data_IF_849560012774
#
_entry.id   IF_849560012774
#
_cell.length_a   1.000
_cell.length_b   1.000
_cell.length_c   1.000
_cell.angle_alpha   90.00
_cell.angle_beta   90.00
_cell.angle_gamma   90.00
#
_symmetry.space_group_name_H-M   'P 1'
#
loop_
_entity.id
_entity.type
_entity.pdbx_description
1 polymer ?
#
# COMPACT_ATOMS: atom_id res chain seq x y z
N UNK A 1 -2.20 14.12 68.92
CA UNK A 1 -1.18 15.41 69.30
C UNK A 1 -0.39 14.34 68.42
N UNK A 2 0.28 16.08 67.79
CA UNK A 2 1.35 16.37 67.12
C UNK A 2 1.58 15.59 65.95
N UNK A 3 1.86 15.74 64.49
CA UNK A 3 2.00 16.52 63.81
C UNK A 3 3.71 16.97 63.82
N UNK A 4 4.14 16.87 62.40
CA UNK A 4 5.03 17.04 61.68
C UNK A 4 5.71 16.95 60.76
N UNK A 5 5.50 17.07 59.44
CA UNK A 5 6.20 18.26 58.32
C UNK A 5 7.24 17.12 57.22
N UNK A 6 6.74 18.07 56.31
CA UNK A 6 7.31 17.38 54.74
C UNK A 6 8.56 18.33 54.40
N UNK A 7 9.58 17.85 53.49
CA UNK A 7 10.01 19.04 52.55
C UNK A 7 9.67 19.05 51.02
N UNK A 8 9.46 20.33 51.50
CA UNK A 8 8.82 21.02 49.53
C UNK A 8 9.36 20.74 48.85
N UNK A 9 9.81 21.16 47.19
CA UNK A 9 10.51 20.95 46.10
C UNK A 9 10.40 22.16 45.66
N UNK A 10 11.66 23.04 45.33
CA UNK A 10 12.06 24.07 44.91
C UNK A 10 11.10 24.32 43.38
N UNK A 11 10.04 25.15 43.32
CA UNK A 11 9.55 25.82 42.44
C UNK A 11 10.10 27.32 42.16
N UNK A 12 10.61 27.04 40.92
CA UNK A 12 11.16 28.39 40.23
C UNK A 12 10.22 29.11 39.15
N UNK A 13 10.05 30.65 39.20
CA UNK A 13 8.83 30.99 38.47
C UNK A 13 9.47 32.14 37.46
N UNK A 14 9.11 31.67 36.18
CA UNK A 14 9.00 32.94 34.86
C UNK A 14 10.09 34.02 34.58
N UNK A 15 10.33 33.98 33.64
CA UNK A 15 9.90 35.57 32.75
C UNK A 15 10.53 35.34 31.46
N UNK A 16 9.39 35.59 30.09
CA UNK A 16 9.60 35.55 28.93
C UNK A 16 10.40 36.71 27.96
N UNK A 17 10.72 36.32 26.87
CA UNK A 17 10.28 37.19 25.72
C UNK A 17 10.52 36.67 24.54
N UNK A 18 8.98 37.44 23.71
CA UNK A 18 8.78 36.98 22.11
C UNK A 18 9.26 38.00 21.23
N UNK A 19 10.06 37.39 20.54
CA UNK A 19 10.81 38.49 19.55
C UNK A 19 9.84 38.27 18.51
N UNK A 20 8.32 39.11 17.98
CA UNK A 20 8.09 39.00 16.93
C UNK A 20 8.54 40.44 15.87
N UNK A 21 9.04 40.45 14.81
CA UNK A 21 9.75 41.57 13.72
C UNK A 21 9.38 41.39 12.56
N UNK A 22 8.02 42.36 12.04
CA UNK A 22 7.72 42.25 10.69
C UNK A 22 8.52 43.35 10.03
N UNK A 23 8.34 42.87 8.62
CA UNK A 23 8.79 44.20 7.31
C UNK A 23 10.09 44.04 7.17
N UNK A 24 10.54 44.48 5.80
CA UNK A 24 10.47 45.10 5.24
C UNK A 24 11.10 44.70 3.66
N UNK A 25 10.63 44.36 2.46
CA UNK A 25 11.12 45.21 0.86
C UNK A 25 12.67 45.54 0.71
N UNK A 26 12.84 44.89 -0.66
CA UNK A 26 13.87 44.74 -1.40
C UNK A 26 14.40 46.69 -2.02
N UNK A 27 15.69 47.00 -1.94
CA UNK A 27 15.77 47.13 -3.32
C UNK A 27 17.18 46.29 -4.49
N UNK A 28 16.92 46.30 -5.73
CA UNK A 28 17.82 46.57 -6.77
C UNK A 28 18.96 47.32 -6.68
N UNK A 29 20.28 47.04 -7.32
CA UNK A 29 20.80 48.32 -8.27
C UNK A 29 22.59 47.94 -8.47
N UNK A 30 22.70 47.21 -9.56
CA UNK A 30 23.92 47.73 -10.46
C UNK A 30 25.23 47.56 -9.83
N UNK A 31 26.14 47.08 -10.58
CA UNK A 31 27.43 46.47 -10.23
C UNK A 31 28.27 47.00 -11.61
N UNK A 32 28.83 48.42 -11.11
CA UNK A 32 29.68 49.01 -12.06
C UNK A 32 31.09 48.53 -12.54
N UNK A 33 31.58 48.72 -13.93
CA UNK A 33 32.55 48.20 -14.60
C UNK A 33 34.11 49.18 -13.85
N UNK A 34 34.70 47.72 -13.86
CA UNK A 34 36.24 47.87 -13.50
C UNK A 34 37.22 48.87 -14.52
N UNK A 35 37.37 50.03 -13.81
CA UNK A 35 38.71 51.50 -14.39
C UNK A 35 39.45 50.92 -14.24
N UNK A 36 40.62 50.01 -15.87
CA UNK A 36 41.73 49.99 -15.25
C UNK A 36 43.03 50.78 -15.55
N UNK A 37 43.74 51.07 -14.09
CA UNK A 37 44.88 52.48 -14.36
C UNK A 37 46.08 52.11 -15.30
N UNK A 38 46.59 53.54 -15.40
CA UNK A 38 47.98 54.15 -16.42
C UNK A 38 49.19 52.96 -16.35
N UNK A 39 49.57 53.45 -17.61
CA UNK A 39 51.06 53.38 -17.29
C UNK A 39 51.59 54.68 -18.47
N UNK A 40 52.33 55.48 -18.18
CA UNK A 40 53.05 56.57 -19.04
C UNK A 40 54.20 55.81 -19.21
N UNK A 41 54.67 56.43 -20.31
CA UNK A 41 56.24 56.39 -20.62
C UNK A 41 56.29 57.49 -22.04
N UNK A 42 57.59 58.21 -22.21
CA UNK A 42 58.16 59.60 -22.70
C UNK A 42 58.49 58.82 -23.34
N UNK A 43 58.64 59.64 -24.55
CA UNK A 43 59.18 59.07 -26.05
C UNK A 43 59.66 60.25 -26.85
N UNK A 44 59.88 61.66 -27.25
CA UNK A 44 59.88 62.77 -28.22
C UNK A 44 60.56 62.18 -29.57
N UNK A 45 60.62 62.96 -30.60
CA UNK A 45 61.51 63.03 -31.77
C UNK A 45 61.01 62.83 -33.04
N UNK A 46 59.95 63.61 -33.81
CA UNK A 46 59.96 64.20 -34.73
C UNK A 46 60.27 62.98 -36.12
N UNK A 47 59.45 62.82 -37.11
CA UNK A 47 59.43 63.26 -38.33
C UNK A 47 57.97 62.98 -39.05
N UNK A 48 57.66 64.31 -40.12
CA UNK A 48 56.22 64.04 -40.88
C UNK A 48 56.86 64.33 -41.92
N UNK A 49 56.40 64.31 -43.16
CA UNK A 49 54.65 64.35 -43.80
C UNK A 49 54.62 63.33 -44.92
N UNK A 50 52.66 63.71 -45.16
CA UNK A 50 52.27 63.41 -46.57
C UNK A 50 51.88 62.54 -47.13
N UNK A 51 50.39 62.42 -47.41
CA UNK A 51 49.63 61.91 -48.49
C UNK A 51 49.53 60.78 -48.57
N UNK A 52 47.92 60.35 -48.41
CA UNK A 52 46.74 59.59 -49.40
C UNK A 52 46.50 58.39 -49.07
N UNK A 53 45.11 57.82 -48.98
CA UNK A 53 43.58 58.37 -48.43
C UNK A 53 43.50 56.74 -47.72
N UNK A 54 42.60 57.05 -46.58
CA UNK A 54 42.28 56.40 -45.76
C UNK A 54 41.30 55.29 -46.49
N UNK A 55 41.60 54.27 -46.83
CA UNK A 55 41.05 52.75 -46.80
C UNK A 55 40.88 52.26 -44.80
N UNK A 56 39.51 52.34 -45.09
CA UNK A 56 38.50 51.89 -43.84
C UNK A 56 39.13 50.29 -43.41
N UNK A 57 39.58 50.36 -42.21
CA UNK A 57 40.16 48.93 -42.11
C UNK A 57 38.36 47.82 -42.03
N UNK A 58 38.27 47.30 -42.56
CA UNK A 58 37.42 46.04 -42.79
C UNK A 58 37.94 45.70 -41.43
N UNK A 59 36.74 45.06 -40.58
CA UNK A 59 37.22 44.51 -39.26
C UNK A 59 37.25 42.88 -39.95
N UNK A 60 38.60 42.48 -39.72
CA UNK A 60 38.49 40.66 -39.91
C UNK A 60 37.62 40.13 -38.61
N UNK A 61 36.35 39.81 -39.28
CA UNK A 61 36.27 38.65 -38.32
C UNK A 61 37.03 37.38 -38.26
N UNK A 62 37.80 37.80 -36.88
CA UNK A 62 38.66 36.42 -36.65
C UNK A 62 38.07 35.09 -35.97
N UNK A 63 37.56 34.08 -36.61
CA UNK A 63 37.05 32.76 -36.09
C UNK A 63 37.44 32.82 -34.86
N UNK A 64 36.44 32.89 -33.44
CA UNK A 64 36.66 32.72 -32.23
C UNK A 64 37.24 31.13 -32.06
N UNK A 65 38.31 31.26 -31.54
CA UNK A 65 39.26 30.18 -31.08
C UNK A 65 38.04 29.39 -30.65
N UNK A 66 37.55 28.10 -31.03
CA UNK A 66 36.59 26.94 -30.28
C UNK A 66 37.43 26.89 -29.11
N UNK A 67 37.25 27.42 -28.11
CA UNK A 67 37.60 26.73 -26.98
C UNK A 67 37.36 25.40 -26.65
N UNK A 68 38.60 24.52 -26.86
CA UNK A 68 38.32 23.13 -26.57
C UNK A 68 37.88 23.39 -25.06
N UNK A 69 36.47 22.91 -24.57
CA UNK A 69 36.07 22.67 -23.31
C UNK A 69 36.11 21.05 -23.54
N UNK A 70 37.63 20.82 -22.80
CA UNK A 70 37.75 19.79 -22.06
C UNK A 70 38.16 20.67 -20.63
N UNK A 71 37.32 21.10 -19.98
CA UNK A 71 37.18 21.30 -18.48
C UNK A 71 36.57 20.27 -18.38
N UNK A 72 37.73 19.55 -17.27
CA UNK A 72 36.84 19.16 -16.22
C UNK A 72 36.35 19.62 -15.56
N UNK A 73 34.99 20.09 -15.81
CA UNK A 73 34.16 20.72 -14.62
C UNK A 73 33.19 19.72 -14.08
N UNK A 74 32.83 19.27 -13.14
CA UNK A 74 32.08 18.88 -12.43
C UNK A 74 30.58 18.41 -13.00
N UNK A 75 30.15 17.84 -13.88
CA UNK A 75 28.70 17.87 -14.66
C UNK A 75 28.37 16.99 -13.89
N UNK A 76 26.67 17.47 -13.26
CA UNK A 76 25.97 16.75 -12.57
C UNK A 76 25.59 15.45 -13.34
N UNK A 77 25.47 14.36 -12.08
CA UNK A 77 25.01 12.95 -12.50
C UNK A 77 23.89 12.86 -13.33
N UNK A 78 24.02 12.29 -14.25
CA UNK A 78 22.38 12.01 -15.23
C UNK A 78 21.69 11.49 -14.50
N UNK A 79 20.13 11.53 -14.42
CA UNK A 79 18.82 11.19 -13.87
C UNK A 79 19.22 9.57 -13.95
N UNK A 80 19.22 8.70 -15.22
CA UNK A 80 19.36 7.33 -14.86
C UNK A 80 20.81 6.90 -14.10
N UNK A 81 21.74 7.28 -14.22
CA UNK A 81 23.01 6.88 -12.83
C UNK A 81 22.50 7.55 -11.99
N UNK A 82 21.85 8.67 -11.47
CA UNK A 82 21.43 8.22 -9.86
C UNK A 82 20.61 7.59 -9.71
N UNK A 83 19.54 7.28 -10.41
CA UNK A 83 18.69 5.53 -9.97
C UNK A 83 19.07 4.75 -9.59
N UNK A 84 20.69 4.23 -10.41
CA UNK A 84 20.96 3.04 -10.57
C UNK A 84 22.19 3.28 -9.09
N UNK A 85 22.03 4.16 -8.24
CA UNK A 85 22.57 4.44 -7.31
C UNK A 85 21.60 4.52 -5.72
N UNK A 86 20.56 4.30 -6.33
CA UNK A 86 19.39 4.37 -5.14
C UNK A 86 18.63 2.59 -4.75
N UNK A 87 18.74 1.89 -3.86
CA UNK A 87 18.31 1.04 -3.31
C UNK A 87 16.65 1.01 -3.38
N UNK A 88 16.31 -0.50 -3.97
CA UNK A 88 14.72 -0.69 -3.71
C UNK A 88 13.95 0.11 -2.42
N UNK A 89 14.45 0.57 -2.30
CA UNK A 89 13.83 0.95 -0.54
C UNK A 89 13.84 2.92 -1.02
N UNK A 90 14.44 3.27 -1.62
CA UNK A 90 14.96 4.36 -1.71
C UNK A 90 14.06 5.08 -3.12
N UNK A 91 14.21 3.67 -3.73
CA UNK A 91 13.60 4.26 -4.99
C UNK A 91 12.14 3.72 -5.28
N UNK A 92 11.07 2.97 -4.35
CA UNK A 92 9.65 3.22 -3.61
C UNK A 92 9.69 5.06 -2.88
N UNK A 93 10.55 5.34 -1.84
CA UNK A 93 10.09 6.48 -1.54
C UNK A 93 10.10 7.24 -2.23
N UNK A 94 11.07 7.59 -3.26
CA UNK A 94 11.28 8.58 -4.39
C UNK A 94 9.47 8.68 -5.05
N UNK A 95 9.44 7.44 -5.56
CA UNK A 95 7.77 7.57 -6.20
C UNK A 95 7.09 7.66 -6.07
N UNK A 96 6.76 7.16 -4.30
CA UNK A 96 5.76 7.72 -3.44
C UNK A 96 5.40 9.21 -3.13
N UNK A 97 6.68 9.51 -3.20
CA UNK A 97 6.87 11.31 -2.89
C UNK A 97 6.42 11.84 -4.04
N UNK A 98 7.03 11.20 -5.55
CA UNK A 98 6.70 11.63 -6.94
C UNK A 98 4.88 11.74 -7.20
N UNK A 99 4.07 10.42 -6.95
CA UNK A 99 2.67 10.25 -6.95
C UNK A 99 1.91 11.03 -5.98
N UNK A 100 2.51 11.29 -4.69
CA UNK A 100 1.94 12.25 -3.89
C UNK A 100 1.49 13.74 -4.44
N UNK A 101 2.54 14.21 -4.80
CA UNK A 101 2.50 15.55 -5.50
C UNK A 101 2.12 16.14 -7.02
N UNK A 102 2.23 14.65 -7.51
CA UNK A 102 1.85 14.39 -8.82
C UNK A 102 0.94 13.04 -9.44
N UNK A 103 -0.76 13.48 -9.01
CA UNK A 103 -1.28 12.07 -9.19
C UNK A 103 -1.67 11.56 -10.15
N UNK A 104 -1.69 12.93 -10.87
CA UNK A 104 -1.99 12.11 -12.53
C UNK A 104 -0.29 10.76 -12.86
N UNK A 105 0.51 11.12 -12.54
CA UNK A 105 1.16 10.01 -12.30
C UNK A 105 0.97 8.92 -11.26
N UNK A 106 0.63 8.96 -10.62
CA UNK A 106 0.27 8.20 -9.45
C UNK A 106 -0.78 6.85 -10.40
N UNK A 107 -2.07 7.89 -10.94
CA UNK A 107 -2.73 7.08 -11.98
C UNK A 107 -1.90 5.81 -13.13
N UNK A 108 -0.79 6.45 -13.69
CA UNK A 108 -0.02 5.96 -14.43
C UNK A 108 0.43 4.54 -14.33
N UNK A 109 0.86 4.87 -12.91
CA UNK A 109 1.81 4.05 -11.89
C UNK A 109 1.06 2.72 -11.95
N UNK A 110 -0.09 3.27 -10.79
CA UNK A 110 -1.23 2.56 -11.05
C UNK A 110 -1.61 1.49 -11.82
N UNK A 111 -2.21 1.85 -13.41
CA UNK A 111 -2.46 1.32 -14.09
C UNK A 111 -1.26 0.31 -14.97
N UNK A 112 -0.32 0.96 -14.89
CA UNK A 112 0.93 0.34 -15.45
C UNK A 112 1.43 -0.89 -14.65
N UNK A 113 1.52 -0.83 -13.01
CA UNK A 113 1.62 -1.86 -12.50
C UNK A 113 1.45 -3.50 -12.66
N UNK A 114 1.59 -4.25 -12.78
CA UNK A 114 1.07 -5.73 -12.97
C UNK A 114 0.00 -5.79 -11.36
N UNK A 115 -1.33 -6.23 -11.40
CA UNK A 115 -1.50 -6.93 -10.39
C UNK A 115 -1.08 -7.44 -9.14
N UNK A 116 -0.87 -7.32 -7.79
CA UNK A 116 -0.65 -8.20 -7.25
C UNK A 116 -0.83 -9.56 -6.96
N UNK A 117 -0.12 -10.40 -6.86
CA UNK A 117 -0.33 -12.06 -6.84
C UNK A 117 -0.63 -12.48 -5.90
N UNK A 118 -1.16 -13.44 -5.19
CA UNK A 118 -0.77 -14.13 -3.99
C UNK A 118 0.25 -13.92 -3.41
N UNK A 119 1.44 -14.90 -4.48
CA UNK A 119 2.79 -15.30 -3.83
C UNK A 119 3.33 -13.35 -3.21
N UNK A 120 3.42 -12.93 -4.57
CA UNK A 120 4.15 -11.78 -4.02
C UNK A 120 3.26 -10.93 -2.32
N UNK A 121 2.20 -10.65 -2.24
CA UNK A 121 1.53 -10.56 -1.27
C UNK A 121 2.18 -11.07 0.17
N UNK A 122 2.20 -12.42 -0.42
CA UNK A 122 2.80 -13.54 1.13
C UNK A 122 4.40 -13.26 1.15
N UNK A 123 5.10 -13.00 0.23
CA UNK A 123 6.14 -12.37 0.73
C UNK A 123 6.44 -11.53 0.95
N UNK A 124 5.49 -10.50 0.90
CA UNK A 124 5.96 -8.53 1.73
C UNK A 124 5.20 -9.29 3.24
N UNK A 125 4.43 -10.23 3.57
CA UNK A 125 3.67 -10.28 4.54
C UNK A 125 4.87 -10.98 5.55
N UNK A 126 5.56 -12.55 5.06
CA UNK A 126 6.26 -12.90 5.59
C UNK A 126 7.61 -11.93 5.85
N UNK A 127 8.00 -10.67 5.19
CA UNK A 127 8.81 -9.64 5.96
C UNK A 127 8.62 -9.15 7.37
N UNK A 128 7.03 -8.94 6.60
CA UNK A 128 6.12 -8.20 8.29
C UNK A 128 6.77 -9.57 9.65
N UNK A 129 6.32 -10.46 9.11
CA UNK A 129 6.58 -11.37 10.44
C UNK A 129 8.04 -12.11 11.02
N UNK A 130 9.06 -12.10 10.03
CA UNK A 130 9.90 -12.28 10.38
C UNK A 130 10.92 -10.92 11.24
N UNK A 131 10.49 -9.61 10.70
CA UNK A 131 10.51 -8.61 11.53
C UNK A 131 9.74 -8.47 13.17
N UNK A 132 8.82 -9.06 13.14
CA UNK A 132 7.95 -9.15 14.59
C UNK A 132 8.77 -10.14 15.17
N UNK A 133 8.95 -11.18 14.26
CA UNK A 133 9.86 -12.49 15.46
C UNK A 133 11.43 -12.13 15.67
N UNK A 134 11.79 -11.26 14.96
CA UNK A 134 12.97 -10.28 15.57
C UNK A 134 13.08 -9.75 16.45
N UNK A 135 12.13 -8.53 16.48
CA UNK A 135 11.65 -7.95 17.73
C UNK A 135 11.15 -8.78 19.11
N UNK A 136 11.21 -9.92 19.42
CA UNK A 136 11.08 -10.82 20.45
C UNK A 136 12.50 -10.27 20.90
N UNK A 137 11.74 -9.90 22.41
CA UNK A 137 13.64 -10.33 23.67
C UNK A 137 13.84 -11.70 23.46
N UNK A 138 15.30 -12.25 23.58
CA UNK A 138 15.52 -13.58 23.80
C UNK A 138 15.38 -13.49 25.34
N UNK A 139 15.47 -14.72 25.72
CA UNK A 139 15.15 -15.15 27.19
C UNK A 139 13.82 -14.97 27.85
N UNK A 140 13.55 -15.36 28.82
CA UNK A 140 12.68 -14.82 29.69
C UNK A 140 12.45 -13.42 30.42
N UNK A 141 11.93 -12.56 29.60
CA UNK A 141 10.90 -11.45 29.75
C UNK A 141 9.33 -11.61 30.61
N UNK A 142 9.15 -10.18 30.83
CA UNK A 142 8.00 -10.01 31.66
C UNK A 142 6.87 -9.50 30.36
N UNK A 143 5.83 -10.11 30.15
CA UNK A 143 5.23 -9.83 29.41
C UNK A 143 4.49 -8.53 28.44
N UNK A 144 4.88 -7.51 29.84
CA UNK A 144 4.66 -6.05 29.48
C UNK A 144 5.65 -5.62 28.31
N UNK A 145 6.78 -5.56 28.99
CA UNK A 145 7.89 -5.68 28.21
C UNK A 145 7.79 -6.07 26.88
N UNK A 146 8.16 -7.56 26.75
CA UNK A 146 7.66 -8.42 25.82
C UNK A 146 6.88 -7.68 24.62
N UNK A 147 5.46 -7.24 25.05
CA UNK A 147 4.89 -6.40 24.64
C UNK A 147 4.78 -5.13 23.83
N UNK A 148 5.45 -4.18 24.53
CA UNK A 148 6.04 -3.01 24.13
C UNK A 148 7.12 -2.66 22.95
N UNK A 149 7.75 -4.56 23.35
CA UNK A 149 9.03 -4.08 22.24
C UNK A 149 8.05 -4.84 20.60
N UNK A 150 7.32 -5.25 20.61
CA UNK A 150 6.57 -6.34 19.41
C UNK A 150 4.86 -5.70 19.10
N UNK A 151 4.88 -4.77 19.65
CA UNK A 151 3.33 -4.29 19.55
C UNK A 151 3.74 -3.39 18.00
N UNK A 152 4.44 -2.70 17.79
CA UNK A 152 4.52 -2.08 16.79
C UNK A 152 4.59 -2.49 15.31
N UNK A 153 5.01 -4.02 15.63
CA UNK A 153 5.03 -5.03 14.70
C UNK A 153 4.28 -5.94 14.46
N UNK A 154 3.41 -5.97 15.30
CA UNK A 154 2.18 -6.76 15.49
C UNK A 154 1.23 -6.00 14.48
N UNK A 155 0.72 -4.43 14.79
CA UNK A 155 0.11 -3.47 14.33
C UNK A 155 0.56 -3.17 13.08
N UNK A 156 1.91 -2.98 12.38
CA UNK A 156 2.34 -3.34 11.15
C UNK A 156 1.86 -4.19 10.26
N UNK A 157 1.96 -5.70 10.94
CA UNK A 157 1.78 -6.88 10.13
C UNK A 157 0.02 -6.95 10.04
N UNK A 158 -0.55 -6.46 10.98
CA UNK A 158 -2.26 -6.43 10.70
C UNK A 158 -2.79 -5.22 9.91
N UNK A 159 -1.87 -4.44 9.70
CA UNK A 159 -2.20 -3.02 8.90
C UNK A 159 -1.90 -3.61 7.42
N UNK A 160 -0.69 -4.34 7.02
CA UNK A 160 -0.30 -4.68 6.10
C UNK A 160 -1.35 -6.07 5.83
N UNK A 161 -1.97 -6.47 6.53
CA UNK A 161 -3.07 -7.65 6.28
C UNK A 161 -4.02 -7.17 5.93
N UNK A 162 -4.55 -5.71 5.83
CA UNK A 162 -6.16 -5.16 6.01
C UNK A 162 -5.63 -4.34 4.36
N UNK A 163 -4.52 -4.33 4.36
CA UNK A 163 -3.95 -3.48 2.58
C UNK A 163 -4.37 -4.31 1.63
N UNK A 164 -3.81 -5.20 2.23
CA UNK A 164 -3.76 -6.25 1.13
C UNK A 164 -5.04 -6.90 0.88
N UNK A 165 -5.81 -7.48 1.81
CA UNK A 165 -6.82 -8.33 2.09
C UNK A 165 -8.10 -7.81 0.79
N UNK A 166 -8.71 -6.81 0.79
CA UNK A 166 -8.98 -5.80 -0.21
C UNK A 166 -9.36 -6.49 -1.57
N UNK A 167 -7.56 -7.02 -1.92
CA UNK A 167 -7.20 -6.42 -3.39
C UNK A 167 -7.95 -8.01 -4.06
N UNK A 168 -7.94 -9.05 -2.72
CA UNK A 168 -8.25 -10.21 -2.93
C UNK A 168 -9.76 -10.61 -2.82
N UNK A 169 -10.52 -9.45 -2.83
CA UNK A 169 -11.80 -9.82 -2.34
C UNK A 169 -12.39 -9.59 -3.62
N UNK A 170 -14.41 -9.61 -3.47
CA UNK A 170 -15.08 -9.44 -4.47
C UNK A 170 -15.13 -7.64 -4.25
N UNK A 171 -15.40 -7.44 -5.06
CA UNK A 171 -15.49 -7.38 -7.05
C UNK A 171 -13.91 -7.17 -7.82
N UNK A 172 -13.03 -6.89 -6.66
CA UNK A 172 -11.46 -6.85 -7.45
C UNK A 172 -11.30 -7.80 -8.15
N UNK A 173 -11.44 -9.09 -7.01
CA UNK A 173 -10.84 -10.19 -7.34
C UNK A 173 -11.91 -11.14 -8.01
N UNK A 174 -12.15 -11.30 -8.46
CA UNK A 174 -13.57 -12.21 -9.13
C UNK A 174 -13.31 -14.06 -8.72
N UNK A 175 -12.38 -14.58 -9.17
CA UNK A 175 -12.03 -15.97 -9.14
C UNK A 175 -11.89 -16.44 -7.34
N UNK A 176 -12.84 -17.63 -7.19
CA UNK A 176 -13.10 -17.44 -5.43
C UNK A 176 -11.29 -18.16 -4.91
N UNK A 177 -11.21 -19.19 -5.81
CA UNK A 177 -9.74 -20.21 -5.30
C UNK A 177 -8.62 -19.49 -4.96
N UNK A 178 -8.28 -17.83 -6.23
CA UNK A 178 -7.41 -16.95 -5.49
C UNK A 178 -7.35 -16.28 -4.33
N UNK A 179 -8.59 -15.86 -3.85
CA UNK A 179 -9.41 -15.57 -2.82
C UNK A 179 -8.67 -16.55 -1.47
N UNK A 180 -9.42 -17.52 -1.55
CA UNK A 180 -9.62 -18.71 -0.74
C UNK A 180 -8.04 -18.95 -0.82
N UNK A 181 -7.22 -18.72 -1.50
CA UNK A 181 -5.62 -19.21 -1.36
C UNK A 181 -4.77 -17.58 -0.40
N UNK A 182 -5.20 -16.43 -0.93
CA UNK A 182 -4.54 -15.67 -0.08
C UNK A 182 -5.42 -15.96 1.54
N UNK A 183 -6.56 -16.23 1.55
CA UNK A 183 -7.22 -15.72 3.20
C UNK A 183 -6.43 -16.90 3.69
N UNK A 184 -6.51 -18.02 3.26
CA UNK A 184 -5.90 -19.15 3.67
C UNK A 184 -4.43 -18.73 4.56
N UNK A 185 -3.67 -18.66 3.52
CA UNK A 185 -2.06 -17.54 3.78
C UNK A 185 -2.37 -16.89 5.11
N UNK A 186 -3.38 -15.53 4.88
CA UNK A 186 -3.22 -14.68 5.71
C UNK A 186 -3.80 -15.09 7.21
N UNK A 187 -4.53 -15.81 6.91
CA UNK A 187 -5.15 -16.90 8.64
C UNK A 187 -3.94 -16.98 9.06
N UNK A 188 -2.82 -17.88 8.37
CA UNK A 188 -1.82 -18.51 9.29
C UNK A 188 -0.85 -17.46 9.41
N UNK A 189 -0.46 -16.33 9.11
CA UNK A 189 -0.46 -15.32 9.55
C UNK A 189 -0.90 -14.93 10.96
N UNK A 190 -2.08 -14.37 10.97
CA UNK A 190 -2.97 -14.75 12.47
C UNK A 190 -2.28 -15.10 13.23
N UNK A 191 -2.84 -17.06 12.89
CA UNK A 191 -2.42 -17.98 13.92
C UNK A 191 -0.88 -17.61 14.56
N UNK A 192 -0.16 -17.30 13.60
CA UNK A 192 1.26 -17.51 14.42
C UNK A 192 1.54 -15.87 15.26
N UNK A 193 0.50 -15.06 15.84
CA UNK A 193 0.40 -14.04 16.21
C UNK A 193 0.64 -14.40 17.93
N UNK A 194 1.46 -13.70 18.94
CA UNK A 194 1.82 -14.48 20.13
C UNK A 194 0.61 -14.53 20.65
N UNK A 195 0.31 -15.42 21.44
CA UNK A 195 -0.98 -15.15 23.03
C UNK A 195 -0.33 -14.67 23.98
N UNK A 196 -0.95 -13.74 24.07
CA UNK A 196 -1.42 -13.02 25.61
C UNK A 196 -1.54 -13.33 26.72
N UNK A 197 -0.99 -13.50 27.88
CA UNK A 197 -1.52 -13.93 29.05
C UNK A 197 -2.75 -12.88 29.31
N UNK A 198 -2.46 -11.34 29.36
CA UNK A 198 -3.02 -10.61 30.12
C UNK A 198 -4.24 -10.27 29.10
N UNK A 199 -5.71 -9.98 29.27
CA UNK A 199 -6.79 -9.47 28.07
C UNK A 199 -6.66 -8.62 27.49
N UNK A 200 -5.89 -7.41 28.19
CA UNK A 200 -5.45 -6.35 27.51
C UNK A 200 -4.45 -6.17 26.38
N UNK A 201 -3.97 -7.06 26.01
CA UNK A 201 -2.84 -7.23 24.66
C UNK A 201 -3.85 -7.96 24.12
N UNK A 202 -4.88 -9.09 23.90
CA UNK A 202 -4.85 -9.85 22.63
C UNK A 202 -5.70 -9.15 22.11
N UNK A 203 -6.50 -8.23 21.94
CA UNK A 203 -7.39 -7.23 20.81
C UNK A 203 -6.94 -7.21 19.95
N UNK A 204 -5.75 -7.29 19.71
CA UNK A 204 -5.02 -7.17 18.01
C UNK A 204 -5.24 -8.30 17.54
N UNK A 205 -4.72 -9.32 17.82
CA UNK A 205 -5.32 -10.90 17.15
C UNK A 205 -7.00 -11.09 17.49
N UNK A 206 -7.68 -10.83 17.99
CA UNK A 206 -9.14 -10.61 18.24
C UNK A 206 -9.66 -10.21 17.06
N UNK A 207 -9.27 -8.88 17.12
CA UNK A 207 -9.84 -7.87 15.50
C UNK A 207 -9.36 -8.38 14.53
N UNK A 208 -7.88 -8.92 14.11
CA UNK A 208 -7.90 -9.56 13.42
C UNK A 208 -8.41 -10.80 12.75
N UNK A 209 -8.77 -12.06 13.71
CA UNK A 209 -9.55 -12.96 13.47
C UNK A 209 -11.39 -12.45 13.17
N UNK A 210 -11.51 -11.22 13.93
CA UNK A 210 -13.11 -11.04 13.51
C UNK A 210 -12.75 -10.59 11.90
N UNK A 211 -11.79 -9.82 11.39
CA UNK A 211 -11.87 -9.24 9.81
C UNK A 211 -11.72 -9.95 8.87
N UNK A 212 -11.10 -11.39 9.22
CA UNK A 212 -10.50 -11.91 8.55
C UNK A 212 -11.75 -13.19 8.06
N UNK A 213 -12.52 -13.15 8.89
CA UNK A 213 -13.47 -14.11 9.19
C UNK A 213 -14.85 -13.49 8.56
N UNK A 214 -15.05 -12.25 8.74
CA UNK A 214 -15.60 -11.26 7.78
C UNK A 214 -15.25 -11.38 6.25
N UNK A 215 -14.17 -11.34 5.49
CA UNK A 215 -13.46 -11.42 4.42
C UNK A 215 -13.54 -13.32 4.29
N UNK A 216 -13.78 -14.13 4.67
CA UNK A 216 -13.63 -15.35 4.69
C UNK A 216 -15.20 -15.65 3.82
N UNK A 217 -15.72 -15.00 5.01
CA UNK A 217 -17.57 -15.34 4.83
C UNK A 217 -18.25 -14.48 3.50
N UNK A 218 -17.88 -13.45 3.32
CA UNK A 218 -17.58 -12.83 2.10
C UNK A 218 -17.58 -13.46 0.97
N UNK A 219 -16.28 -14.16 0.39
CA UNK A 219 -15.95 -14.67 -0.38
C UNK A 219 -16.20 -16.07 -0.70
N UNK A 220 -16.83 -16.63 0.45
CA UNK A 220 -17.87 -17.72 0.17
C UNK A 220 -18.98 -17.49 -0.02
N UNK A 221 -19.78 -15.99 0.29
CA UNK A 221 -21.19 -16.19 -0.03
C UNK A 221 -21.20 -15.81 -1.85
N UNK A 222 -20.07 -14.65 -2.27
CA UNK A 222 -19.88 -14.77 -3.35
C UNK A 222 -20.03 -16.10 -4.43
N UNK A 223 -19.30 -17.05 -4.28
CA UNK A 223 -18.87 -18.29 -4.54
C UNK A 223 -19.89 -18.96 -5.00
N UNK A 224 -21.08 -19.18 -3.57
CA UNK A 224 -21.97 -19.98 -3.82
C UNK A 224 -22.84 -19.11 -4.89
N UNK A 225 -23.27 -18.02 -4.90
CA UNK A 225 -24.10 -16.64 -5.46
C UNK A 225 -23.74 -17.30 -7.40
N UNK A 226 -22.59 -17.68 -7.47
CA UNK A 226 -21.80 -17.71 -8.82
C UNK A 226 -22.44 -19.33 -9.61
N UNK A 227 -23.26 -19.96 -8.68
CA UNK A 227 -24.14 -21.29 -8.77
C UNK A 227 -24.13 -22.24 -10.28
N UNK A 228 -22.45 -22.30 -10.31
CA UNK A 228 -21.84 -23.09 -11.98
C UNK A 228 -20.50 -23.34 -11.80
N UNK A 229 -20.05 -24.34 -10.82
CA UNK A 229 -19.23 -25.16 -10.92
C UNK A 229 -17.88 -24.90 -9.83
N UNK A 230 -18.43 -23.94 -9.09
CA UNK A 230 -17.02 -23.80 -7.92
C UNK A 230 -17.73 -24.94 -6.73
N UNK A 231 -16.98 -25.99 -6.56
CA UNK A 231 -17.72 -26.73 -5.60
C UNK A 231 -16.30 -26.35 -3.96
N UNK A 232 -17.08 -26.12 -3.32
CA UNK A 232 -16.27 -25.53 -1.82
C UNK A 232 -15.74 -26.57 -1.47
N UNK A 233 -16.26 -28.01 -1.49
CA UNK A 233 -15.91 -29.42 -1.27
C UNK A 233 -14.95 -29.98 -2.05
N UNK A 234 -14.87 -29.64 -3.07
CA UNK A 234 -14.17 -30.89 -4.41
C UNK A 234 -12.44 -30.48 -4.22
N UNK A 235 -12.31 -28.86 -3.74
CA UNK A 235 -10.89 -28.35 -3.14
C UNK A 235 -10.92 -28.24 -1.89
N UNK A 236 -11.73 -29.04 -0.88
CA UNK A 236 -11.47 -28.85 0.63
C UNK A 236 -11.00 -27.98 1.19
N UNK A 237 -11.72 -26.33 0.62
CA UNK A 237 -11.75 -25.66 1.38
C UNK A 237 -12.70 -25.43 2.55
N UNK A 238 -14.00 -26.10 3.11
CA UNK A 238 -14.71 -26.63 4.38
C UNK A 238 -13.47 -27.02 5.18
N UNK A 239 -13.03 -28.07 4.89
CA UNK A 239 -11.78 -28.40 5.65
C UNK A 239 -10.74 -27.78 6.28
N UNK A 240 -10.18 -26.79 5.33
CA UNK A 240 -9.29 -26.03 5.87
C UNK A 240 -9.59 -24.76 6.50
N UNK A 241 -10.86 -24.54 6.38
CA UNK A 241 -11.55 -23.61 7.13
C UNK A 241 -12.07 -23.70 8.84
N UNK A 242 -12.51 -25.52 8.66
CA UNK A 242 -12.69 -25.75 9.94
C UNK A 242 -11.78 -26.03 10.51
N UNK A 243 -10.23 -26.45 10.40
CA UNK A 243 -8.66 -26.11 10.98
C UNK A 243 -8.91 -25.18 11.71
N UNK A 244 -8.65 -23.85 10.78
CA UNK A 244 -8.68 -22.98 11.05
C UNK A 244 -9.52 -22.28 11.87
N UNK A 245 -10.77 -22.67 12.00
CA UNK A 245 -11.80 -22.28 13.07
C UNK A 245 -11.35 -22.90 14.37
N UNK A 246 -11.12 -24.38 14.57
CA UNK A 246 -10.68 -24.66 15.58
C UNK A 246 -9.25 -24.52 16.19
N UNK A 247 -8.43 -24.05 15.42
CA UNK A 247 -7.26 -23.60 16.06
C UNK A 247 -7.18 -22.07 16.99
N UNK A 248 -8.27 -21.41 15.88
CA UNK A 248 -8.68 -20.24 16.16
C UNK A 248 -9.20 -19.90 17.59
N UNK A 249 -9.86 -21.04 18.40
CA UNK A 249 -10.69 -21.52 19.38
C UNK A 249 -12.10 -20.86 18.90
N UNK A 250 -12.74 -21.05 17.80
CA UNK A 250 -14.17 -20.70 17.09
C UNK A 250 -14.36 -19.01 16.70
N UNK A 251 -12.97 -18.87 16.57
CA UNK A 251 -13.08 -17.04 15.88
C UNK A 251 -13.81 -16.66 14.80
N UNK A 252 -13.54 -18.41 13.80
CA UNK A 252 -13.64 -17.86 12.46
C UNK A 252 -15.33 -18.31 12.11
N UNK A 253 -16.41 -18.46 13.52
CA UNK A 253 -17.60 -18.99 13.25
C UNK A 253 -18.12 -18.48 12.04
N UNK A 254 -18.19 -17.09 11.97
CA UNK A 254 -18.67 -16.45 10.83
C UNK A 254 -18.75 -16.83 9.72
N UNK A 255 -17.30 -16.94 9.13
CA UNK A 255 -16.94 -18.20 7.69
C UNK A 255 -17.96 -19.54 8.02
N UNK A 256 -17.56 -20.07 8.78
CA UNK A 256 -18.29 -21.57 9.28
C UNK A 256 -19.60 -21.51 9.05
N UNK A 257 -20.61 -20.10 9.38
CA UNK A 257 -21.62 -20.38 9.28
C UNK A 257 -22.07 -20.08 7.84
N UNK A 258 -21.19 -19.13 6.97
CA UNK A 258 -21.35 -18.91 5.79
C UNK A 258 -20.68 -20.08 4.59
N UNK A 259 -19.82 -20.95 5.19
CA UNK A 259 -20.30 -22.23 4.81
C UNK A 259 -21.23 -23.46 4.45
N UNK A 260 -21.54 -23.04 6.16
CA UNK A 260 -22.68 -24.09 6.14
C UNK A 260 -24.24 -23.77 5.38
N UNK A 261 -24.13 -22.60 5.15
CA UNK A 261 -25.43 -21.83 4.25
C UNK A 261 -25.43 -21.59 2.77
N UNK A 262 -23.83 -21.88 2.12
CA UNK A 262 -23.38 -22.08 1.21
C UNK A 262 -24.01 -23.42 0.71
N UNK A 263 -23.27 -25.00 1.06
CA UNK A 263 -23.53 -26.20 1.02
C UNK A 263 -25.31 -26.31 0.87
N UNK A 264 -26.13 -25.81 2.25
CA UNK A 264 -27.35 -25.99 2.27
C UNK A 264 -27.78 -26.30 0.71
N UNK A 265 -27.40 -24.84 0.19
CA UNK A 265 -27.83 -24.57 -1.01
C UNK A 265 -27.55 -25.28 -2.11
N UNK A 266 -26.36 -25.96 -2.40
CA UNK A 266 -25.45 -26.76 -3.24
C UNK A 266 -26.08 -28.48 -3.09
N UNK A 267 -26.54 -28.94 -1.98
CA UNK A 267 -26.88 -30.10 -1.52
C UNK A 267 -29.01 -30.06 -1.76
N UNK A 268 -29.22 -29.00 -2.26
CA UNK A 268 -30.82 -28.73 -2.60
C UNK A 268 -31.06 -29.30 -3.84
N UNK A 269 -30.44 -29.41 -4.57
CA UNK A 269 -30.62 -29.21 -5.80
C UNK A 269 -30.50 -30.76 -6.90
N UNK A 270 -29.82 -31.54 -5.96
CA UNK A 270 -29.96 -33.19 -6.47
C UNK A 270 -31.26 -33.47 -5.44
N UNK A 271 -32.11 -32.74 -5.15
CA UNK A 271 -33.53 -33.85 -4.85
C UNK A 271 -34.40 -33.19 -3.93
N UNK A 272 -35.16 -33.37 -4.88
CA UNK A 272 -37.01 -32.96 -4.63
C UNK A 272 -37.54 -31.47 -3.95
N UNK A 273 -37.87 -31.04 -5.17
CA UNK A 273 -38.52 -29.73 -5.07
C UNK A 273 -39.15 -28.84 -6.67
N UNK A 274 -39.06 -29.63 -7.55
CA UNK A 274 -39.79 -29.67 -8.66
C UNK A 274 -41.60 -29.93 -8.83
N UNK A 275 -42.45 -29.23 -8.04
CA UNK A 275 -43.80 -29.54 -8.27
C UNK A 275 -44.32 -28.75 -9.22
N UNK A 276 -44.45 -29.81 -10.67
CA UNK A 276 -45.39 -29.64 -11.96
C UNK A 276 -45.13 -29.78 -12.85
N UNK A 277 -44.10 -30.38 -13.36
CA UNK A 277 -43.64 -30.79 -14.91
C UNK A 277 -43.83 -32.84 -14.90
N UNK A 278 -44.00 -33.38 -13.94
CA UNK A 278 -43.89 -34.58 -13.92
C UNK A 278 -45.41 -35.52 -13.98
N UNK A 279 -45.91 -34.31 -14.05
CA UNK A 279 -47.72 -35.08 -14.59
C UNK A 279 -47.68 -34.93 -15.75
N UNK A 280 -47.38 -34.60 -16.71
CA UNK A 280 -47.77 -34.78 -17.89
C UNK A 280 -47.29 -35.79 -18.77
N UNK A 281 -46.20 -36.31 -18.87
CA UNK A 281 -46.07 -37.62 -19.57
C UNK A 281 -46.22 -38.65 -18.69
N UNK A 282 -46.11 -38.68 -17.42
CA UNK A 282 -46.88 -40.01 -16.59
C UNK A 282 -48.36 -39.93 -16.74
N UNK A 283 -49.40 -38.96 -17.20
CA UNK A 283 -51.02 -39.13 -17.61
C UNK A 283 -50.80 -39.75 -19.19
N UNK A 284 -49.71 -39.45 -20.02
CA UNK A 284 -49.89 -39.74 -21.33
C UNK A 284 -49.41 -41.24 -21.44
N UNK A 285 -48.69 -41.91 -20.37
CA UNK A 285 -47.89 -43.31 -20.67
C UNK A 285 -49.08 -43.73 -20.04
N UNK A 286 -49.77 -43.49 -18.45
CA UNK A 286 -50.58 -44.25 -18.20
C UNK A 286 -52.06 -44.22 -18.46
N UNK A 287 -52.30 -44.03 -19.80
CA UNK A 287 -53.82 -44.11 -20.66
C UNK A 287 -54.78 -43.13 -20.44
N UNK A 288 -55.04 -42.38 -18.94
CA UNK A 288 -55.61 -41.99 -18.30
C UNK A 288 -56.15 -41.05 -18.41
N UNK A 289 -57.23 -40.74 -20.04
CA UNK A 289 -57.62 -39.54 -20.95
C UNK A 289 -59.32 -39.33 -20.14
N UNK A 290 -59.12 -38.51 -19.44
CA UNK A 290 -60.42 -37.44 -19.19
C UNK A 290 -61.68 -38.25 -18.39
N UNK A 291 -61.62 -37.66 -17.25
CA UNK A 291 -63.03 -37.20 -16.70
C UNK A 291 -63.76 -36.39 -17.55
N UNK A 292 -64.94 -36.49 -17.80
CA UNK A 292 -65.83 -35.64 -18.20
C UNK A 292 -66.01 -34.17 -17.34
N UNK A 293 -65.80 -33.43 -17.78
CA UNK A 293 -66.41 -31.79 -17.40
C UNK A 293 -68.09 -32.01 -17.92
N UNK A 294 -68.55 -32.06 -16.38
CA UNK A 294 -70.18 -31.85 -16.41
C UNK A 294 -70.52 -30.47 -16.48
N UNK A 295 -70.73 -30.22 -17.99
CA UNK A 295 -71.52 -28.56 -17.95
C UNK A 295 -73.07 -28.67 -17.71
N UNK A 296 -73.51 -28.06 -16.46
CA UNK A 296 -74.81 -27.76 -16.18
C UNK A 296 -75.53 -26.67 -17.09
N UNK A 297 -76.69 -27.29 -17.33
CA UNK A 297 -77.83 -26.03 -18.03
C UNK A 297 -77.90 -24.88 -17.49
N UNK A 298 -78.16 -23.79 -18.53
CA UNK A 298 -78.66 -22.40 -18.36
C UNK A 298 -79.69 -22.04 -17.74
#
# INVERSE_FOLDING_TARGET
MNVLLSPQLPVFPHQHENMHLTQRNLPSIHNMSSRKRKADEDGDENMSPMSSPAISSRPLIRPSKKFRSNDLIGRPLSLPRLLETLDTNQLRTVLERICERHPDIGQEVVSGAPRPTVDSAMNVLHGYQERLNAAAPYGESSAEYTYDRVKSHIIALIDALSDFTPQFLPPIETQPTKSLEFLDGATRFIHNLPDWQPQTYRHHKDNAYEDISKAWALVINEAAKRGGGFNLHSDGWDQKLARHNEQSGGRLATAMTAMSNSVGWMGSNENGGSSDQGSILNQLVSGAYGSPVRVGPW
#
